data_IF_844240049694
#
_entry.id   IF_844240049694
#
_cell.length_a   1.000
_cell.length_b   1.000
_cell.length_c   1.000
_cell.angle_alpha   90.00
_cell.angle_beta   90.00
_cell.angle_gamma   90.00
#
_symmetry.space_group_name_H-M   'P 1'
#
loop_
_entity.id
_entity.type
_entity.pdbx_description
1 polymer ?
#
# COMPACT_ATOMS: atom_id res chain seq x y z
N UNK A 1 10.19 26.52 18.55
CA UNK A 1 10.66 25.75 17.53
C UNK A 1 10.56 24.41 17.82
N UNK A 2 9.77 24.15 16.14
CA UNK A 2 9.12 23.16 16.34
C UNK A 2 10.29 21.55 15.87
N UNK A 3 10.54 20.79 16.68
CA UNK A 3 11.36 20.00 16.01
C UNK A 3 11.22 19.58 14.55
N UNK A 4 11.61 19.80 13.99
CA UNK A 4 11.88 19.35 12.50
C UNK A 4 12.78 18.16 12.28
N UNK A 5 12.30 16.99 12.31
CA UNK A 5 13.13 15.56 12.57
C UNK A 5 12.67 14.40 12.87
N UNK A 6 10.99 14.27 12.82
CA UNK A 6 10.73 12.92 13.03
C UNK A 6 9.48 12.22 12.10
N UNK A 7 9.83 12.67 10.36
CA UNK A 7 9.78 12.45 9.65
C UNK A 7 9.59 10.69 9.21
N UNK A 8 8.22 10.08 9.51
CA UNK A 8 7.61 9.02 8.91
C UNK A 8 8.60 7.44 9.25
N UNK A 9 8.23 7.41 10.67
CA UNK A 9 9.12 6.01 10.84
C UNK A 9 8.18 4.91 9.99
N UNK A 10 8.92 4.12 8.90
CA UNK A 10 8.25 3.39 8.11
C UNK A 10 7.82 4.05 6.35
N UNK A 11 7.54 4.74 6.20
CA UNK A 11 7.26 4.99 4.84
C UNK A 11 8.15 5.64 3.80
N UNK A 12 9.06 6.37 4.28
CA UNK A 12 10.60 6.58 3.95
C UNK A 12 11.49 5.73 2.90
N UNK A 13 11.22 4.24 3.45
CA UNK A 13 11.79 3.15 3.14
C UNK A 13 10.74 1.46 2.13
N UNK A 14 11.38 1.02 1.16
CA UNK A 14 10.46 0.09 0.50
C UNK A 14 10.86 -0.89 1.50
N UNK A 15 11.43 -1.07 2.29
CA UNK A 15 11.81 -1.99 3.28
C UNK A 15 10.81 -2.37 4.40
N UNK A 16 10.04 -0.82 4.64
CA UNK A 16 9.26 -0.66 5.39
C UNK A 16 7.82 -1.25 4.30
N UNK A 17 7.68 -1.07 3.10
CA UNK A 17 6.23 -1.55 1.89
C UNK A 17 6.39 -2.73 2.13
N UNK A 18 7.43 -3.88 1.80
CA UNK A 18 7.78 -5.16 1.91
C UNK A 18 7.09 -5.97 3.46
N UNK A 19 7.76 -4.96 4.45
CA UNK A 19 7.64 -5.98 6.02
C UNK A 19 6.05 -5.86 6.01
N UNK A 20 5.64 -4.50 5.96
CA UNK A 20 4.02 -4.03 5.81
C UNK A 20 3.25 -5.62 5.37
N UNK A 21 3.66 -5.78 4.08
CA UNK A 21 2.62 -6.94 3.58
C UNK A 21 3.27 -8.16 3.66
N UNK A 22 4.34 -8.34 4.53
CA UNK A 22 4.86 -9.92 5.37
C UNK A 22 3.99 -9.83 6.72
N UNK A 23 3.76 -8.96 7.27
CA UNK A 23 3.03 -8.40 8.73
C UNK A 23 1.15 -8.82 8.32
N UNK A 24 0.70 -8.32 7.58
CA UNK A 24 -0.51 -8.25 7.06
C UNK A 24 -0.49 -9.70 6.47
N UNK A 25 0.17 -10.41 5.81
CA UNK A 25 -0.30 -11.35 5.13
C UNK A 25 0.75 -13.13 4.99
N UNK A 26 1.63 -13.02 6.18
CA UNK A 26 3.45 -13.68 6.66
C UNK A 26 2.24 -15.05 6.93
N UNK A 27 1.00 -15.01 8.02
CA UNK A 27 0.56 -16.10 8.34
C UNK A 27 -0.30 -16.83 6.87
N UNK A 28 -0.36 -16.84 6.03
CA UNK A 28 -1.40 -16.87 4.85
C UNK A 28 0.02 -17.21 3.67
N UNK A 29 0.66 -16.51 3.38
CA UNK A 29 1.52 -16.72 2.23
C UNK A 29 2.78 -16.97 2.36
N UNK A 30 3.28 -17.78 2.26
CA UNK A 30 5.58 -18.09 2.24
C UNK A 30 6.04 -16.59 1.87
N UNK A 31 5.71 -16.08 0.85
CA UNK A 31 6.16 -15.35 -0.31
C UNK A 31 6.05 -13.76 0.37
N UNK A 32 5.05 -13.63 1.17
CA UNK A 32 4.38 -12.37 2.35
C UNK A 32 5.90 -11.18 1.97
N UNK A 33 5.53 -10.47 1.62
CA UNK A 33 6.99 -9.25 1.51
C UNK A 33 7.45 -9.23 0.53
N UNK A 34 7.59 -10.28 -0.32
CA UNK A 34 8.20 -10.67 -1.58
C UNK A 34 7.94 -10.03 -2.78
N UNK A 35 8.51 -8.83 -3.88
CA UNK A 35 8.09 -8.37 -4.92
C UNK A 35 8.21 -9.17 -6.01
N UNK A 36 7.11 -9.35 -6.53
CA UNK A 36 6.64 -10.56 -7.61
C UNK A 36 7.60 -10.34 -8.64
N UNK A 37 8.01 -11.66 -9.18
CA UNK A 37 8.87 -11.80 -10.55
C UNK A 37 8.16 -11.92 -11.49
N UNK A 38 7.05 -13.13 -11.22
CA UNK A 38 6.01 -13.55 -12.19
C UNK A 38 5.34 -11.96 -13.27
N UNK A 39 5.10 -12.31 -14.16
CA UNK A 39 4.49 -11.00 -15.32
C UNK A 39 3.38 -10.96 -14.88
N UNK A 40 2.17 -9.90 -14.82
CA UNK A 40 1.21 -10.13 -14.58
C UNK A 40 0.41 -9.41 -16.07
N UNK A 41 -0.98 -9.51 -16.03
CA UNK A 41 -1.92 -8.41 -17.33
C UNK A 41 -1.76 -7.00 -16.91
N UNK A 42 -1.81 -6.66 -15.42
CA UNK A 42 -1.96 -5.73 -14.71
C UNK A 42 -0.84 -5.24 -13.93
N UNK A 43 -0.95 -4.26 -13.63
CA UNK A 43 0.53 -3.47 -12.47
C UNK A 43 1.89 -3.52 -13.98
N UNK A 44 2.87 -2.90 -13.39
CA UNK A 44 3.62 -2.20 -14.11
C UNK A 44 4.51 -3.83 -14.48
N UNK A 45 5.69 -3.75 -15.65
CA UNK A 45 6.28 -4.99 -15.53
C UNK A 45 7.43 -5.09 -14.70
N UNK A 46 6.98 -6.95 -13.88
CA UNK A 46 7.76 -7.27 -12.79
C UNK A 46 9.41 -6.55 -12.77
N UNK A 47 10.06 -6.33 -13.76
CA UNK A 47 11.52 -6.06 -13.48
C UNK A 47 11.34 -4.57 -13.21
N UNK A 48 10.08 -3.56 -13.33
CA UNK A 48 10.29 -2.30 -13.33
C UNK A 48 9.74 -1.87 -11.72
N UNK A 49 8.80 -3.63 -11.15
CA UNK A 49 8.41 -3.06 -9.80
C UNK A 49 9.42 -2.12 -8.81
N UNK A 50 10.37 -2.86 -8.24
CA UNK A 50 11.81 -2.20 -7.45
C UNK A 50 11.21 -0.38 -7.78
N UNK A 51 11.70 0.04 -9.01
CA UNK A 51 12.01 1.31 -9.52
C UNK A 51 10.87 2.45 -9.36
N UNK A 52 9.99 1.74 -9.61
CA UNK A 52 8.53 2.25 -9.48
C UNK A 52 7.97 2.59 -8.03
N UNK A 53 8.41 1.44 -6.83
CA UNK A 53 8.32 0.91 -5.46
C UNK A 53 9.24 2.24 -4.99
N UNK A 54 10.42 2.87 -5.58
CA UNK A 54 11.44 3.70 -5.23
C UNK A 54 10.85 5.11 -5.67
N UNK A 55 10.61 4.97 -6.66
CA UNK A 55 9.97 6.52 -7.07
C UNK A 55 8.75 7.11 -6.39
N UNK A 56 7.59 6.21 -6.17
CA UNK A 56 6.33 6.00 -5.22
C UNK A 56 6.92 7.31 -3.96
N UNK A 57 8.36 6.65 -3.39
CA UNK A 57 8.54 6.52 -2.14
C UNK A 57 9.20 8.13 -1.88
N UNK A 58 10.28 8.50 -2.54
CA UNK A 58 10.39 9.90 -3.14
C UNK A 58 9.52 10.52 -3.61
N UNK A 59 8.78 10.27 -4.06
CA UNK A 59 7.60 11.55 -4.34
C UNK A 59 6.83 12.02 -3.08
N UNK A 60 6.38 10.34 -2.61
CA UNK A 60 5.84 11.09 -0.88
C UNK A 60 6.84 11.53 -0.16
N UNK A 61 7.83 11.05 -0.52
CA UNK A 61 8.81 12.03 0.72
C UNK A 61 8.56 13.76 0.10
N UNK A 62 8.74 14.20 -0.83
CA UNK A 62 8.98 15.22 -1.29
C UNK A 62 7.53 15.98 -1.62
N UNK A 63 6.26 15.13 -1.88
CA UNK A 63 4.80 15.83 -1.46
C UNK A 63 4.74 16.19 -0.45
N UNK A 64 4.98 15.42 0.93
CA UNK A 64 4.68 16.13 2.47
C UNK A 64 5.71 17.09 2.68
N UNK A 65 6.72 17.23 2.98
CA UNK A 65 8.06 18.02 2.68
C UNK A 65 7.80 19.31 2.22
N UNK A 66 7.54 19.44 0.87
CA UNK A 66 7.02 20.86 -0.27
C UNK A 66 5.81 20.79 0.30
N UNK A 67 4.96 19.91 1.03
CA UNK A 67 3.05 20.14 1.10
C UNK A 67 2.56 20.36 -0.45
N UNK A 68 3.29 20.04 -1.21
CA UNK A 68 2.72 19.98 -2.87
C UNK A 68 1.01 19.77 -2.74
N UNK A 69 0.56 19.05 -1.50
CA UNK A 69 -0.97 18.87 -2.04
C UNK A 69 -1.18 18.34 -0.60
N UNK A 70 -2.32 18.81 0.10
CA UNK A 70 -3.07 18.60 0.80
C UNK A 70 -2.98 16.57 1.37
N UNK A 71 -2.92 16.89 2.94
CA UNK A 71 -2.78 14.85 3.57
C UNK A 71 -3.90 14.06 2.79
N UNK A 72 -5.07 14.26 2.94
CA UNK A 72 -6.21 13.17 1.91
C UNK A 72 -5.72 13.52 0.95
N UNK A 73 -4.99 14.47 -0.14
CA UNK A 73 -4.85 14.22 -2.12
C UNK A 73 -3.50 12.96 -1.85
N UNK A 74 -2.45 13.42 -0.81
CA UNK A 74 -1.43 12.62 -0.65
C UNK A 74 -1.40 11.09 -0.34
N UNK A 75 -3.06 10.51 0.71
CA UNK A 75 -3.25 9.66 0.61
C UNK A 75 -3.92 8.99 -0.26
N UNK A 76 -4.83 9.29 -1.13
CA UNK A 76 -5.16 8.75 -2.47
C UNK A 76 -4.65 8.93 -3.35
N UNK A 77 -3.02 9.72 -3.63
CA UNK A 77 -2.28 9.07 -4.30
C UNK A 77 -1.67 8.10 -4.04
N UNK A 78 -0.98 7.98 -2.88
CA UNK A 78 -0.27 6.79 -2.22
C UNK A 78 -1.07 5.76 -2.47
N UNK A 79 -2.55 5.58 -2.06
CA UNK A 79 -3.13 4.06 -2.09
C UNK A 79 -3.08 3.76 -3.70
N UNK A 80 -3.60 5.04 -4.33
CA UNK A 80 -3.53 4.68 -5.91
C UNK A 80 -2.36 4.17 -6.62
N UNK A 81 -1.23 4.79 -6.52
CA UNK A 81 0.33 4.42 -7.11
C UNK A 81 0.35 3.51 -6.47
N UNK A 82 0.20 2.89 -5.03
CA UNK A 82 0.01 1.53 -4.67
C UNK A 82 -0.05 0.21 -5.15
N UNK A 83 -1.33 0.83 -5.97
CA UNK A 83 -2.18 -0.41 -6.27
C UNK A 83 -2.15 -0.60 -8.04
N UNK A 84 -1.59 0.65 -8.59
CA UNK A 84 -0.75 0.49 -10.15
C UNK A 84 0.31 0.30 -10.45
N UNK A 85 1.25 0.07 -8.92
CA UNK A 85 2.56 -0.38 -9.19
C UNK A 85 2.02 -1.74 -8.57
N UNK A 86 1.10 -2.58 -8.50
CA UNK A 86 1.02 -3.81 -8.15
C UNK A 86 2.28 -4.62 -7.70
N UNK A 87 3.12 -4.52 -6.69
CA UNK A 87 4.39 -5.06 -6.02
C UNK A 87 4.19 -6.48 -5.94
N UNK A 88 3.38 -7.00 -5.36
CA UNK A 88 3.07 -8.51 -4.72
C UNK A 88 2.25 -9.63 -5.85
N UNK A 89 2.31 -10.93 -5.37
CA UNK A 89 1.06 -11.50 -6.15
C UNK A 89 -0.13 -11.39 -6.09
N UNK A 90 -0.29 -11.02 -4.42
CA UNK A 90 -1.95 -10.78 -3.95
C UNK A 90 -1.45 -9.89 -2.78
N UNK A 91 -3.23 -9.30 -2.70
CA UNK A 91 -3.09 -8.39 -1.55
C UNK A 91 -2.49 -6.95 -1.46
N UNK A 92 -2.62 -6.33 -2.65
CA UNK A 92 -1.86 -5.23 -2.45
C UNK A 92 -3.04 -3.82 -2.77
N UNK A 93 -4.07 -4.60 -2.84
CA UNK A 93 -5.40 -3.59 -2.62
C UNK A 93 -5.61 -3.14 -1.35
N UNK A 94 -5.60 -4.53 -0.63
CA UNK A 94 -5.46 -4.29 0.67
C UNK A 94 -4.65 -3.56 1.70
N UNK A 95 -3.03 -4.02 1.14
CA UNK A 95 -1.66 -3.09 1.66
C UNK A 95 -1.55 -1.89 1.50
N UNK A 96 -2.20 -1.32 0.06
CA UNK A 96 -2.33 0.19 -0.44
C UNK A 96 -3.46 0.97 0.56
N UNK A 97 -4.62 0.28 0.78
CA UNK A 97 -5.56 0.79 1.70
C UNK A 97 -4.88 1.33 2.89
N UNK A 98 -3.80 -0.02 3.40
CA UNK A 98 -3.55 0.21 4.72
C UNK A 98 -2.48 1.14 4.89
N UNK A 99 -1.22 1.10 3.93
CA UNK A 99 -0.64 2.46 3.78
C UNK A 99 -1.11 4.08 3.70
N UNK A 100 -2.07 3.82 2.65
CA UNK A 100 -2.84 5.13 2.81
C UNK A 100 -3.25 5.36 4.71
N UNK A 101 -4.43 4.66 4.90
CA UNK A 101 -4.42 4.34 6.51
C UNK A 101 -3.49 4.77 7.66
N UNK A 102 -2.07 4.57 7.46
CA UNK A 102 -1.03 4.62 8.13
C UNK A 102 -0.72 6.20 7.90
N UNK A 103 -0.44 6.89 6.27
CA UNK A 103 -0.20 7.89 6.01
C UNK A 103 -1.36 9.36 6.57
N UNK A 104 -2.61 8.84 6.67
CA UNK A 104 -3.48 9.51 7.83
C UNK A 104 -3.32 9.81 9.25
N UNK A 105 -3.06 8.57 9.61
CA UNK A 105 -2.83 8.68 10.97
C UNK A 105 -1.38 9.11 11.61
N UNK A 106 -0.03 8.93 10.46
CA UNK A 106 1.07 9.84 11.34
C UNK A 106 0.77 11.15 10.83
N UNK A 107 -0.50 11.90 10.20
CA UNK A 107 -0.72 13.21 10.06
C UNK A 107 -1.94 13.28 10.86
N UNK A 108 -2.65 12.75 11.88
CA UNK A 108 -3.02 13.33 12.97
C UNK A 108 -4.49 13.36 12.55
N UNK A 109 -4.93 12.47 11.14
CA UNK A 109 -6.37 12.50 10.68
C UNK A 109 -7.07 10.90 10.91
N UNK A 110 -8.03 10.63 11.18
CA UNK A 110 -8.84 9.57 10.93
C UNK A 110 -8.63 8.67 10.01
N UNK A 111 -8.51 7.31 10.49
CA UNK A 111 -7.91 6.67 8.92
C UNK A 111 -9.20 6.51 8.22
N UNK A 112 -9.07 6.24 6.69
CA UNK A 112 -10.60 6.33 5.83
C UNK A 112 -11.02 4.53 6.35
N UNK A 113 -12.42 4.62 6.20
CA UNK A 113 -13.21 3.41 6.15
C UNK A 113 -13.47 3.05 4.35
N UNK A 114 -12.86 1.90 4.80
CA UNK A 114 -13.16 1.65 3.08
C UNK A 114 -14.15 0.60 3.03
N UNK A 115 -15.12 0.80 1.60
CA UNK A 115 -16.13 -0.43 1.43
C UNK A 115 -15.68 -1.55 1.23
N UNK A 116 -15.12 -2.49 2.35
CA UNK A 116 -14.62 -3.56 1.68
C UNK A 116 -16.15 -5.10 1.73
N UNK A 117 -16.93 -4.72 2.15
CA UNK A 117 -18.02 -5.79 1.83
C UNK A 117 -18.83 -5.50 0.75
N UNK A 118 -18.82 -4.41 0.07
CA UNK A 118 -19.17 -4.65 -1.51
C UNK A 118 -18.36 -5.10 -2.29
N UNK A 119 -17.38 -5.59 -2.21
CA UNK A 119 -16.38 -5.85 -2.83
C UNK A 119 -16.24 -7.55 -2.66
N UNK A 120 -16.79 -7.58 -1.51
CA UNK A 120 -16.86 -9.09 -0.95
C UNK A 120 -18.22 -9.55 -1.48
N UNK A 121 -19.06 -9.06 -1.57
CA UNK A 121 -20.55 -9.24 -1.81
C UNK A 121 -20.70 -9.79 -3.54
N UNK A 122 -19.86 -8.77 -4.83
CA UNK A 122 -19.87 -9.02 -5.97
C UNK A 122 -19.19 -10.52 -6.16
N UNK A 123 -18.36 -11.26 -5.52
CA UNK A 123 -17.81 -12.63 -5.77
C UNK A 123 -18.55 -13.48 -5.37
N UNK A 124 -19.83 -14.28 -6.13
CA UNK A 124 -20.67 -14.55 -5.68
C UNK A 124 -21.09 -16.69 -5.79
N UNK A 125 -19.52 -16.62 -5.88
CA UNK A 125 -18.70 -17.72 -5.65
C UNK A 125 -18.10 -18.26 -4.29
N UNK A 126 -18.06 -17.37 -3.36
CA UNK A 126 -17.49 -17.66 -1.93
C UNK A 126 -17.78 -18.24 -1.29
N UNK A 127 -19.05 -18.63 -1.30
CA UNK A 127 -20.37 -19.49 -0.32
C UNK A 127 -19.68 -20.91 -0.87
N UNK A 128 -19.32 -21.14 -1.73
CA UNK A 128 -18.76 -22.80 -2.58
C UNK A 128 -17.80 -23.39 -1.47
N UNK A 129 -17.15 -22.55 -0.77
CA UNK A 129 -16.11 -23.00 -0.16
C UNK A 129 -15.63 -23.05 0.95
N UNK A 130 -16.81 -23.16 1.31
CA UNK A 130 -17.05 -23.02 2.87
C UNK A 130 -18.55 -23.83 3.17
N UNK A 131 -17.55 -25.17 2.96
CA UNK A 131 -18.54 -26.34 3.47
C UNK A 131 -18.06 -26.47 4.80
N UNK A 132 -18.84 -26.74 5.78
CA UNK A 132 -18.89 -27.24 7.41
C UNK A 132 -18.46 -28.79 7.55
#
# INVERSE_FOLDING_TARGET
MRFFGFFFFGLGDTDFFLKLHKEMFGDVWDWAGEIRTAELNFGVKAYLVSTELKKLIDDLSFWHENKTFNTIEISARLHYRAVVIHPFLNGNGRWSRMLANIYLKQNELKPTKWNEDLLAQENIHRGDYIKP
#
